data_IF_858581793798
#
_entry.id   IF_858581793798
#
_cell.length_a   1.000
_cell.length_b   1.000
_cell.length_c   1.000
_cell.angle_alpha   90.00
_cell.angle_beta   90.00
_cell.angle_gamma   90.00
#
_symmetry.space_group_name_H-M   'P 1'
#
loop_
_entity.id
_entity.type
_entity.pdbx_description
1 polymer ?
#
# COMPACT_ATOMS: atom_id res chain seq x y z
N UNK A 1 -15.42 -20.62 0.04
CA UNK A 1 -14.07 -20.55 -0.69
C UNK A 1 -14.05 -19.06 -0.82
N UNK A 2 -13.22 -18.20 -0.25
CA UNK A 2 -12.33 -16.74 -0.38
C UNK A 2 -13.29 -15.61 -1.29
N UNK A 3 -13.98 -14.68 -1.23
CA UNK A 3 -14.26 -13.87 -1.93
C UNK A 3 -14.28 -12.68 -1.28
N UNK A 4 -13.02 -12.25 -1.02
CA UNK A 4 -11.58 -11.43 -0.64
C UNK A 4 -12.05 -10.04 -1.51
N UNK A 5 -12.83 -9.25 -0.52
CA UNK A 5 -13.06 -7.66 -1.02
C UNK A 5 -12.20 -6.78 -1.51
N UNK A 6 -11.89 -7.23 -2.87
CA UNK A 6 -11.08 -6.49 -3.67
C UNK A 6 -12.44 -5.46 -4.52
N UNK A 7 -12.15 -4.21 -4.39
CA UNK A 7 -12.84 -3.42 -4.74
C UNK A 7 -12.37 -3.01 -6.57
N UNK A 8 -13.64 -3.58 -7.16
CA UNK A 8 -13.71 -3.14 -8.69
C UNK A 8 -13.48 -1.69 -8.82
N UNK A 9 -12.79 -1.51 -9.43
CA UNK A 9 -12.69 -0.31 -10.77
C UNK A 9 -11.87 -0.19 -12.02
N UNK A 10 -12.48 -0.31 -13.16
CA UNK A 10 -11.94 -0.25 -14.35
C UNK A 10 -10.91 1.55 -14.71
N UNK A 11 -9.66 1.05 -14.84
CA UNK A 11 -9.01 1.90 -15.76
C UNK A 11 -7.49 2.91 -14.93
N UNK A 12 -7.19 2.05 -13.47
CA UNK A 12 -5.80 3.08 -13.24
C UNK A 12 -5.78 2.15 -12.40
N UNK A 13 -4.24 1.46 -12.46
CA UNK A 13 -3.76 0.50 -11.72
C UNK A 13 -3.93 1.06 -10.61
N UNK A 14 -4.78 0.64 -9.37
CA UNK A 14 -4.27 1.33 -8.06
C UNK A 14 -3.36 1.23 -7.09
N UNK A 15 -2.68 2.55 -7.05
CA UNK A 15 -1.42 2.72 -5.93
C UNK A 15 -1.81 1.89 -4.74
N UNK A 16 -1.17 1.05 -4.05
CA UNK A 16 -1.11 0.89 -2.70
C UNK A 16 -1.03 1.90 -1.67
N UNK A 17 -1.47 1.78 -0.60
CA UNK A 17 -1.80 2.86 0.38
C UNK A 17 -0.30 3.65 0.37
N UNK A 18 1.01 2.73 0.27
CA UNK A 18 2.17 3.07 0.82
C UNK A 18 2.32 3.97 -0.54
N UNK A 19 2.57 3.19 -1.93
CA UNK A 19 2.77 4.35 -2.67
C UNK A 19 2.07 5.25 -3.19
N UNK A 20 0.51 5.34 -2.78
CA UNK A 20 -0.22 6.41 -2.56
C UNK A 20 0.31 8.07 -2.13
N UNK A 21 0.64 7.53 -0.69
CA UNK A 21 1.09 8.64 0.35
C UNK A 21 2.14 9.16 -0.26
N UNK A 22 3.31 8.11 -0.44
CA UNK A 22 4.71 8.52 -1.26
C UNK A 22 5.00 9.19 -2.37
N UNK A 23 3.86 9.59 -3.09
CA UNK A 23 3.40 10.07 -4.65
C UNK A 23 4.60 8.91 -5.59
N UNK A 24 4.76 8.00 -5.34
CA UNK A 24 5.60 7.03 -6.14
C UNK A 24 5.06 5.74 -7.11
N UNK A 25 5.02 5.81 -8.14
CA UNK A 25 4.45 4.37 -8.98
C UNK A 25 4.51 2.90 -8.34
N UNK A 26 3.42 2.24 -8.37
CA UNK A 26 3.41 0.88 -7.45
C UNK A 26 3.18 -0.24 -8.79
N UNK A 27 4.35 -0.69 -8.08
CA UNK A 27 4.82 -1.64 -9.24
C UNK A 27 3.97 -2.66 -8.81
N UNK A 28 3.96 -4.10 -10.12
CA UNK A 28 3.48 -5.20 -9.59
C UNK A 28 3.78 -6.21 -8.48
N UNK A 29 5.40 -5.18 -8.65
CA UNK A 29 6.44 -6.07 -7.50
C UNK A 29 6.39 -5.36 -6.11
N UNK A 30 5.71 -4.73 -5.84
CA UNK A 30 5.43 -3.89 -4.88
C UNK A 30 5.31 -4.33 -3.44
N UNK A 31 6.47 -4.27 -2.76
CA UNK A 31 6.84 -4.85 -1.17
C UNK A 31 5.40 -4.51 -0.37
N UNK A 32 4.80 -3.53 -0.12
CA UNK A 32 3.99 -2.30 0.24
C UNK A 32 2.52 -3.37 -0.10
N UNK A 33 1.99 -3.09 -1.32
CA UNK A 33 0.98 -4.13 -1.55
C UNK A 33 0.08 -4.82 -0.87
N UNK A 34 0.62 -5.90 -0.90
CA UNK A 34 0.23 -6.99 0.34
C UNK A 34 -0.10 -6.55 1.30
N UNK A 35 0.68 -5.77 2.32
CA UNK A 35 0.52 -5.19 4.05
C UNK A 35 -0.27 -4.05 3.63
N UNK A 36 -0.29 -3.06 2.71
CA UNK A 36 -1.09 -2.08 2.49
C UNK A 36 -2.26 -1.52 1.67
N UNK A 37 -2.99 -2.12 1.35
CA UNK A 37 -4.39 -2.19 -0.06
C UNK A 37 -4.81 -0.78 0.54
N UNK A 38 -5.08 -0.50 -0.59
CA UNK A 38 -5.62 1.00 -1.21
C UNK A 38 -6.74 1.16 -0.34
N UNK A 39 -7.49 -0.01 0.09
CA UNK A 39 -8.79 0.29 0.63
C UNK A 39 -8.83 0.91 2.16
N UNK A 40 -7.28 0.86 2.83
CA UNK A 40 -6.79 1.16 4.24
C UNK A 40 -5.70 2.36 4.42
N UNK A 41 -5.71 2.83 3.59
CA UNK A 41 -4.96 4.41 3.75
C UNK A 41 -4.45 5.06 4.99
N UNK A 42 -5.17 4.72 6.26
CA UNK A 42 -4.98 5.12 7.20
C UNK A 42 -4.08 4.07 8.04
N UNK A 43 -3.90 3.01 7.72
CA UNK A 43 -2.74 2.00 7.80
C UNK A 43 -1.26 2.72 7.83
N UNK A 44 -0.80 2.50 6.79
CA UNK A 44 0.41 3.42 5.94
C UNK A 44 0.38 4.47 6.88
N UNK A 45 -0.25 5.72 7.21
CA UNK A 45 -0.30 6.88 7.54
C UNK A 45 0.33 6.87 9.17
N UNK A 46 -0.30 5.50 9.72
CA UNK A 46 -0.08 5.51 10.94
C UNK A 46 1.16 4.68 11.28
N UNK A 47 1.73 3.98 10.43
CA UNK A 47 2.74 3.21 10.32
C UNK A 47 4.06 4.30 9.98
N UNK A 48 3.59 4.66 8.79
CA UNK A 48 4.78 6.12 8.62
C UNK A 48 4.85 7.52 9.72
N UNK A 49 4.13 7.42 10.25
CA UNK A 49 4.03 8.42 11.10
C UNK A 49 4.74 8.08 12.44
N UNK A 50 5.22 6.51 12.83
CA UNK A 50 5.70 6.33 14.03
C UNK A 50 7.49 6.00 13.32
N UNK A 51 7.03 5.23 12.38
CA UNK A 51 8.58 4.72 11.89
C UNK A 51 9.10 5.48 10.79
N UNK A 52 8.56 6.05 10.07
CA UNK A 52 8.96 6.86 9.24
C UNK A 52 9.24 5.53 7.60
N UNK A 53 8.64 6.45 6.43
CA UNK A 53 8.81 5.54 5.59
C UNK A 53 9.98 4.71 4.94
N UNK A 54 11.70 5.03 5.27
CA UNK A 54 12.60 4.48 5.27
C UNK A 54 12.49 3.33 6.50
N UNK A 55 12.52 3.59 7.20
CA UNK A 55 12.10 2.15 8.21
C UNK A 55 11.23 1.08 8.11
N UNK A 56 10.04 1.40 7.59
CA UNK A 56 9.17 0.84 7.13
C UNK A 56 9.92 -0.16 5.50
N UNK A 57 10.33 0.70 5.25
CA UNK A 57 11.06 0.03 3.37
C UNK A 57 12.32 -1.20 4.07
N UNK A 58 12.93 -0.85 5.23
CA UNK A 58 13.78 -1.26 5.94
C UNK A 58 13.07 -2.75 6.61
N UNK A 59 11.85 -2.55 7.08
CA UNK A 59 11.35 -3.52 7.72
C UNK A 59 10.71 -4.86 6.79
N UNK A 60 10.43 -4.08 5.29
CA UNK A 60 9.70 -5.26 4.64
C UNK A 60 10.51 -5.57 3.45
N UNK A 61 11.79 -5.51 3.63
CA UNK A 61 12.71 -6.05 2.61
C UNK A 61 13.94 -7.04 3.22
#
# INVERSE_FOLDING_TARGET
MEESSEGRNRGTPLACAACKLLRRRCMQDCLFAPYFPASEPHKFTNVHKVFGASNVNKMLQ
#
